data_IF_805168298182
#
_entry.id   IF_805168298182
#
_cell.length_a   1.000
_cell.length_b   1.000
_cell.length_c   1.000
_cell.angle_alpha   90.00
_cell.angle_beta   90.00
_cell.angle_gamma   90.00
#
_symmetry.space_group_name_H-M   'P 1'
#
loop_
_entity.id
_entity.type
_entity.pdbx_description
1 polymer ?
#
# COMPACT_ATOMS: atom_id res chain seq x y z
N UNK A 1 5.46 21.20 10.85
CA UNK A 1 4.10 20.18 9.73
C UNK A 1 4.88 21.21 8.55
N UNK A 2 4.37 20.13 7.39
CA UNK A 2 4.87 20.91 6.30
C UNK A 2 3.96 21.63 5.29
N UNK A 3 3.26 22.04 6.10
CA UNK A 3 2.49 23.83 5.29
C UNK A 3 1.81 23.83 4.21
N UNK A 4 0.98 22.19 3.93
CA UNK A 4 0.03 22.08 2.98
C UNK A 4 -1.27 22.05 3.54
N UNK A 5 -1.93 23.05 3.46
CA UNK A 5 -3.49 22.99 3.33
C UNK A 5 -3.84 21.94 2.29
N UNK A 6 -4.59 20.97 2.64
CA UNK A 6 -5.25 19.95 2.02
C UNK A 6 -6.11 19.56 2.35
N UNK A 7 -7.26 19.30 1.71
CA UNK A 7 -8.55 18.89 2.44
C UNK A 7 -8.72 16.95 2.29
N UNK A 8 -9.22 16.00 3.37
CA UNK A 8 -9.44 15.09 3.38
C UNK A 8 -9.86 14.59 1.74
N UNK A 9 -11.03 14.98 1.13
CA UNK A 9 -11.62 14.96 -0.28
C UNK A 9 -10.20 14.75 -1.50
N UNK A 10 -9.75 16.11 -1.36
CA UNK A 10 -8.97 16.70 -2.38
C UNK A 10 -7.69 15.34 -2.11
N UNK A 11 -6.94 15.06 -1.03
CA UNK A 11 -6.35 14.08 -0.46
C UNK A 11 -6.73 12.72 -1.13
N UNK A 12 -7.96 12.02 -0.70
CA UNK A 12 -8.25 10.60 -1.58
C UNK A 12 -8.37 10.82 -2.73
N UNK A 13 -8.96 11.72 -3.53
CA UNK A 13 -8.82 12.08 -4.86
C UNK A 13 -7.47 11.42 -5.34
N UNK A 14 -6.59 12.47 -5.02
CA UNK A 14 -5.37 12.54 -5.48
C UNK A 14 -4.69 10.66 -5.48
N UNK A 15 -5.16 9.97 -3.91
CA UNK A 15 -5.03 9.11 -3.63
C UNK A 15 -5.63 8.00 -4.76
N UNK A 16 -6.83 8.18 -5.52
CA UNK A 16 -7.60 7.67 -6.47
C UNK A 16 -6.94 7.83 -7.69
N UNK A 17 -6.58 8.89 -7.92
CA UNK A 17 -6.68 9.06 -9.47
C UNK A 17 -4.38 8.69 -9.61
N UNK A 18 -4.03 8.93 -8.55
CA UNK A 18 -2.71 7.74 -8.80
C UNK A 18 -2.61 6.16 -8.75
N UNK A 19 -3.71 5.79 -7.82
CA UNK A 19 -4.06 4.16 -7.81
C UNK A 19 -4.23 4.18 -9.37
N UNK A 20 -5.17 3.98 -10.27
CA UNK A 20 -5.89 4.03 -11.24
C UNK A 20 -4.18 4.09 -12.32
N UNK A 21 -3.80 5.03 -12.34
CA UNK A 21 -2.99 5.45 -13.23
C UNK A 21 -1.76 4.51 -13.50
N UNK A 22 -1.07 4.05 -11.74
CA UNK A 22 -0.57 2.97 -11.44
C UNK A 22 -0.45 1.95 -12.27
N UNK A 23 -1.93 0.98 -12.11
CA UNK A 23 -2.32 -0.15 -12.20
C UNK A 23 -2.46 0.02 -13.92
N UNK A 24 -2.77 0.87 -14.73
CA UNK A 24 -2.84 0.80 -15.92
C UNK A 24 -1.22 1.01 -17.20
N UNK A 25 -0.45 0.88 -16.42
CA UNK A 25 0.78 1.53 -17.14
C UNK A 25 1.07 0.27 -17.96
N UNK A 26 0.83 0.23 -19.24
CA UNK A 26 1.76 -0.92 -20.07
C UNK A 26 3.26 -1.31 -19.52
N UNK A 27 4.31 -0.45 -18.74
CA UNK A 27 4.99 -0.96 -18.11
C UNK A 27 5.41 -1.01 -16.73
N UNK A 28 5.58 -2.00 -16.02
CA UNK A 28 5.64 -1.96 -14.39
C UNK A 28 4.25 -1.75 -13.99
N UNK A 29 3.53 -2.20 -14.26
CA UNK A 29 1.44 -2.22 -14.09
C UNK A 29 1.74 -2.28 -12.27
N UNK A 30 0.96 -1.46 -11.29
CA UNK A 30 0.36 -1.69 -10.12
C UNK A 30 -0.10 -2.75 -9.90
N UNK A 31 0.80 -4.48 -9.60
CA UNK A 31 -0.14 -5.33 -9.57
C UNK A 31 0.41 -6.27 -8.40
N UNK A 32 -0.36 -7.10 -7.72
CA UNK A 32 0.65 -8.34 -6.94
C UNK A 32 1.00 -9.54 -7.12
N UNK A 33 1.68 -9.65 -7.40
CA UNK A 33 2.67 -10.58 -7.97
C UNK A 33 1.82 -11.73 -7.98
N UNK A 34 2.69 -13.13 -8.39
CA UNK A 34 1.90 -14.52 -8.50
C UNK A 34 2.25 -14.80 -6.78
N UNK A 35 3.88 -14.76 -6.28
CA UNK A 35 3.98 -15.48 -5.08
C UNK A 35 4.05 -14.61 -3.88
N UNK A 36 3.61 -13.28 -4.37
CA UNK A 36 3.23 -12.30 -3.27
C UNK A 36 2.63 -12.94 -2.08
N UNK A 37 2.50 -12.54 -1.02
CA UNK A 37 1.73 -12.52 0.37
C UNK A 37 1.14 -10.97 0.70
N UNK A 38 -0.44 -11.60 0.53
CA UNK A 38 -1.03 -10.03 1.10
C UNK A 38 -1.19 -9.96 2.37
N UNK A 39 -0.84 -8.88 2.75
CA UNK A 39 -1.01 -7.95 4.11
C UNK A 39 -2.18 -6.65 4.19
N UNK A 40 -3.15 -7.06 4.48
CA UNK A 40 -4.28 -5.77 4.57
C UNK A 40 -4.03 -5.26 5.49
N UNK A 41 -3.42 -3.98 5.66
CA UNK A 41 -3.26 -3.34 7.06
C UNK A 41 -4.88 -2.39 7.73
N UNK A 42 -5.66 -2.34 6.50
CA UNK A 42 -6.53 -0.89 6.67
C UNK A 42 -7.37 -0.97 8.26
N UNK A 43 -6.90 -2.18 9.01
CA UNK A 43 -7.48 -1.88 10.86
C UNK A 43 -6.19 -2.67 11.49
N UNK A 44 -5.12 -2.51 11.00
CA UNK A 44 -3.91 -3.07 11.78
C UNK A 44 -3.32 -1.63 12.29
N UNK A 45 -2.50 -1.81 13.65
CA UNK A 45 -1.86 -0.93 14.43
C UNK A 45 -0.32 -0.89 13.62
N UNK A 46 0.61 -0.40 13.39
CA UNK A 46 2.25 -0.47 12.91
C UNK A 46 2.95 -1.42 13.26
N UNK A 47 2.87 -2.08 14.94
CA UNK A 47 3.41 -3.55 15.36
C UNK A 47 2.51 -4.62 14.39
N UNK A 48 1.83 -4.37 14.63
CA UNK A 48 0.84 -5.81 14.10
C UNK A 48 1.25 -6.17 12.36
N UNK A 49 1.34 -4.99 11.91
CA UNK A 49 1.49 -5.31 10.52
C UNK A 49 3.18 -5.11 10.42
N UNK A 50 3.81 -5.10 11.31
CA UNK A 50 5.71 -5.51 11.48
C UNK A 50 5.81 -6.81 11.65
N UNK A 51 4.83 -7.33 12.88
CA UNK A 51 4.79 -8.72 13.14
C UNK A 51 4.51 -9.92 11.80
N UNK A 52 3.25 -9.24 11.43
CA UNK A 52 3.06 -10.05 10.19
C UNK A 52 4.15 -10.25 9.16
N UNK A 53 5.03 -8.97 8.62
CA UNK A 53 5.79 -9.23 7.87
C UNK A 53 6.86 -10.40 8.15
N UNK A 54 7.44 -10.02 9.89
CA UNK A 54 8.76 -10.83 10.24
C UNK A 54 8.09 -12.27 10.19
N UNK A 55 6.73 -12.87 9.95
CA UNK A 55 6.25 -14.12 9.99
C UNK A 55 6.04 -14.30 8.68
N UNK A 56 5.92 -14.05 7.95
CA UNK A 56 6.14 -14.56 6.21
C UNK A 56 7.72 -14.25 5.86
N UNK A 57 8.58 -13.44 6.81
CA UNK A 57 10.53 -13.09 6.12
C UNK A 57 10.59 -14.88 7.04
N UNK A 58 10.04 -15.33 7.98
CA UNK A 58 10.95 -15.93 8.99
C UNK A 58 10.45 -17.79 8.44
N UNK A 59 9.11 -17.46 7.76
CA UNK A 59 8.32 -19.22 7.42
C UNK A 59 9.09 -19.67 6.00
N UNK A 60 9.92 -18.39 5.22
CA UNK A 60 9.74 -18.92 4.27
C UNK A 60 11.62 -19.32 4.38
N UNK A 61 12.41 -19.49 5.23
CA UNK A 61 13.28 -20.49 5.77
C UNK A 61 13.35 -21.47 6.69
#
# INVERSE_FOLDING_TARGET
EKGINITESEAKKDVVERDVRDSGRNIAPLRKADDAVLIDSSNMTINKVLENILKVVRADH
#
